data_IF_314850805066
#
_entry.id   IF_314850805066
#
_cell.length_a   1.000
_cell.length_b   1.000
_cell.length_c   1.000
_cell.angle_alpha   90.00
_cell.angle_beta   90.00
_cell.angle_gamma   90.00
#
_symmetry.space_group_name_H-M   'P 1'
#
loop_
_entity.id
_entity.type
_entity.pdbx_description
1 polymer ?
#
# COMPACT_ATOMS: atom_id res chain seq x y z
N UNK A 1 -3.80 25.40 10.66
CA UNK A 1 -4.11 24.91 9.37
C UNK A 1 -4.38 23.48 9.06
N UNK A 2 -5.57 22.97 8.30
CA UNK A 2 -5.34 21.60 7.48
C UNK A 2 -4.69 21.14 6.35
N UNK A 3 -3.69 20.05 6.14
CA UNK A 3 -3.26 19.69 5.01
C UNK A 3 -3.85 18.06 4.87
N UNK A 4 -4.11 18.04 3.49
CA UNK A 4 -4.71 16.68 2.87
C UNK A 4 -3.65 16.19 2.05
N UNK A 5 -3.40 15.25 2.41
CA UNK A 5 -2.76 14.27 1.57
C UNK A 5 -3.61 13.37 0.71
N UNK A 6 -4.03 12.94 -0.54
CA UNK A 6 -4.94 12.14 -0.86
C UNK A 6 -4.18 10.86 -1.68
N UNK A 7 -4.25 9.82 -1.46
CA UNK A 7 -3.85 8.68 -1.75
C UNK A 7 -3.87 8.42 -3.30
N UNK A 8 -2.80 8.07 -4.13
CA UNK A 8 -3.14 8.28 -5.73
C UNK A 8 -4.57 7.11 -6.15
N UNK A 9 -4.58 6.36 -5.32
CA UNK A 9 -6.05 5.23 -5.63
C UNK A 9 -7.32 6.01 -5.52
N UNK A 10 -7.33 6.83 -4.11
CA UNK A 10 -8.77 7.41 -3.63
C UNK A 10 -8.64 8.89 -5.10
N UNK A 11 -7.42 9.28 -5.25
CA UNK A 11 -7.18 11.09 -6.11
C UNK A 11 -7.74 10.19 -7.59
N UNK A 12 -7.64 9.02 -7.93
CA UNK A 12 -7.51 8.77 -9.27
C UNK A 12 -9.17 8.37 -9.77
N UNK A 13 -9.81 8.08 -8.41
CA UNK A 13 -11.31 7.68 -8.60
C UNK A 13 -12.14 8.99 -8.11
N UNK A 14 -11.55 10.20 -8.24
CA UNK A 14 -12.37 11.51 -7.74
C UNK A 14 -12.77 12.44 -8.76
N UNK A 15 -13.91 12.74 -8.65
CA UNK A 15 -14.09 13.73 -9.97
C UNK A 15 -13.55 14.82 -9.61
N UNK A 16 -12.50 15.55 -10.13
CA UNK A 16 -11.74 17.08 -10.20
C UNK A 16 -12.66 18.35 -9.29
N UNK A 17 -13.96 18.62 -9.89
CA UNK A 17 -15.13 19.51 -9.57
C UNK A 17 -15.56 18.96 -8.46
N UNK A 18 -15.52 18.24 -8.07
CA UNK A 18 -16.42 17.59 -7.00
C UNK A 18 -15.51 17.43 -5.68
N UNK A 19 -14.36 16.96 -5.57
CA UNK A 19 -13.42 17.33 -5.18
C UNK A 19 -12.71 18.39 -4.76
N UNK A 20 -12.72 19.38 -5.50
CA UNK A 20 -12.34 20.56 -5.36
C UNK A 20 -13.22 21.79 -4.33
N UNK A 21 -14.32 21.34 -4.78
CA UNK A 21 -15.66 22.22 -3.97
C UNK A 21 -15.76 21.22 -2.35
N UNK A 22 -15.43 20.07 -2.18
CA UNK A 22 -15.23 19.23 -0.91
C UNK A 22 -14.42 20.16 -0.19
N UNK A 23 -12.49 20.54 -0.81
CA UNK A 23 -11.82 20.87 -0.52
C UNK A 23 -12.18 22.32 0.24
N UNK A 24 -13.02 22.88 -0.52
CA UNK A 24 -13.27 24.46 -0.22
C UNK A 24 -13.92 24.59 1.07
N UNK A 25 -15.08 23.83 0.58
CA UNK A 25 -16.26 23.59 2.20
C UNK A 25 -15.40 23.10 3.33
N UNK A 26 -14.30 22.62 3.02
CA UNK A 26 -13.74 21.52 4.66
C UNK A 26 -12.64 22.44 5.00
N UNK A 27 -12.60 23.93 4.27
CA UNK A 27 -10.97 24.24 4.65
C UNK A 27 -9.84 23.48 4.10
N UNK A 28 -9.73 22.39 3.28
CA UNK A 28 -9.01 21.32 3.44
C UNK A 28 -7.71 21.95 2.31
N UNK A 29 -6.33 22.01 2.67
CA UNK A 29 -4.99 22.46 1.55
C UNK A 29 -4.56 21.10 1.25
N UNK A 30 -4.73 20.88 0.02
CA UNK A 30 -4.81 19.85 -0.94
C UNK A 30 -2.50 19.86 -0.69
N UNK A 31 -1.87 18.39 -0.32
CA UNK A 31 -0.58 18.42 -0.53
C UNK A 31 -0.05 17.45 -1.06
N UNK A 32 1.10 17.42 -1.25
CA UNK A 32 1.86 15.97 -2.47
C UNK A 32 2.79 15.81 -1.80
N UNK A 33 3.88 14.86 -1.54
CA UNK A 33 4.71 14.55 -1.28
C UNK A 33 6.13 15.13 -2.29
N UNK A 34 7.16 15.39 -1.97
CA UNK A 34 8.40 16.02 -2.50
C UNK A 34 9.16 14.80 -3.27
N UNK A 35 9.35 13.97 -2.54
CA UNK A 35 10.24 12.34 -2.45
C UNK A 35 9.38 11.83 -3.27
N UNK A 36 9.71 10.91 -4.24
CA UNK A 36 9.38 9.70 -4.98
C UNK A 36 9.62 8.42 -4.05
N UNK A 37 8.41 8.18 -3.80
CA UNK A 37 7.97 7.02 -2.44
C UNK A 37 8.56 5.90 -3.06
N UNK A 38 7.38 5.73 -4.44
CA UNK A 38 7.38 4.50 -4.95
C UNK A 38 8.72 4.12 -5.44
N UNK A 39 9.28 4.69 -6.23
CA UNK A 39 10.57 4.71 -6.53
C UNK A 39 11.95 4.22 -5.45
N UNK A 40 11.64 4.87 -4.20
CA UNK A 40 12.28 4.64 -3.28
C UNK A 40 12.68 3.14 -2.54
N UNK A 41 11.15 3.18 -2.61
CA UNK A 41 10.40 1.85 -1.74
C UNK A 41 10.79 0.46 -2.95
N UNK A 42 10.67 0.76 -4.15
CA UNK A 42 10.95 -0.27 -5.05
C UNK A 42 12.34 -0.58 -5.39
N UNK A 43 13.47 0.21 -4.91
CA UNK A 43 14.85 -0.13 -4.89
C UNK A 43 15.44 -0.43 -3.70
N UNK A 44 14.55 -0.28 -2.33
CA UNK A 44 14.63 -1.11 -1.40
C UNK A 44 14.29 -2.51 -1.45
N UNK A 45 13.21 -3.11 -1.97
CA UNK A 45 12.95 -4.07 -2.24
C UNK A 45 14.26 -4.79 -3.38
N UNK A 46 14.63 -3.99 -4.88
CA UNK A 46 15.56 -4.42 -5.81
C UNK A 46 16.95 -4.65 -4.30
N UNK A 47 17.28 -3.81 -3.33
CA UNK A 47 18.46 -4.29 -3.11
C UNK A 47 18.21 -5.43 -1.52
N UNK A 48 16.93 -5.56 -1.50
CA UNK A 48 16.76 -6.99 -0.12
C UNK A 48 16.84 -8.19 -0.82
N UNK A 49 16.56 -8.24 -2.42
CA UNK A 49 16.85 -9.40 -3.25
C UNK A 49 17.92 -10.18 -2.96
N UNK A 50 17.71 -11.71 -2.75
CA UNK A 50 19.06 -12.47 -2.14
C UNK A 50 18.54 -14.17 -2.68
N UNK A 51 19.32 -15.17 -3.59
CA UNK A 51 19.63 -16.12 -4.13
C UNK A 51 18.86 -17.00 -2.66
N UNK A 52 17.78 -17.69 -2.81
CA UNK A 52 17.45 -19.01 -1.95
C UNK A 52 16.39 -18.42 -1.05
N UNK A 53 15.66 -17.16 -0.77
CA UNK A 53 14.85 -16.86 -0.33
C UNK A 53 13.63 -16.16 -1.01
N UNK A 54 12.46 -16.53 -0.83
CA UNK A 54 11.47 -15.52 -1.66
C UNK A 54 11.05 -14.54 -0.88
N UNK A 55 10.70 -13.36 -0.77
CA UNK A 55 10.42 -12.23 -0.62
C UNK A 55 9.08 -12.04 -1.00
N UNK A 56 8.28 -11.53 0.56
CA UNK A 56 7.14 -11.50 0.25
C UNK A 56 6.55 -9.44 0.10
N UNK A 57 6.07 -9.41 -0.40
CA UNK A 57 5.54 -7.57 -0.46
C UNK A 57 4.62 -7.40 0.73
N UNK A 58 5.31 -6.50 1.61
CA UNK A 58 4.75 -5.68 2.75
C UNK A 58 4.21 -4.63 2.56
N UNK A 59 3.91 -4.02 1.55
CA UNK A 59 2.99 -3.05 1.37
C UNK A 59 1.12 -3.00 1.46
N UNK A 60 1.09 -4.29 1.49
CA UNK A 60 -0.79 -4.35 2.20
C UNK A 60 -0.76 -5.31 3.07
N UNK A 61 -0.97 -4.22 4.19
CA UNK A 61 -1.04 -5.06 5.91
C UNK A 61 -2.27 -6.24 5.78
N UNK A 62 -2.95 -6.08 5.65
CA UNK A 62 -4.14 -7.74 5.37
C UNK A 62 -3.27 -8.63 4.88
N UNK A 63 -2.70 -8.21 3.32
CA UNK A 63 -2.44 -9.57 2.95
C UNK A 63 -0.72 -10.40 3.93
N UNK A 64 -0.14 -8.96 4.46
CA UNK A 64 0.65 -9.87 5.52
C UNK A 64 0.46 -10.59 6.55
N UNK A 65 -0.47 -10.22 7.13
CA UNK A 65 -1.57 -10.44 7.90
C UNK A 65 -1.39 -12.30 7.97
N UNK A 66 -2.70 -12.13 6.78
CA UNK A 66 -2.89 -13.73 5.97
C UNK A 66 -1.73 -14.09 5.78
N UNK A 67 -0.57 -14.24 5.19
CA UNK A 67 0.67 -15.03 5.37
C UNK A 67 1.27 -15.34 6.65
N UNK A 68 1.36 -14.17 7.48
CA UNK A 68 1.65 -14.55 8.67
C UNK A 68 0.80 -15.50 9.74
N UNK A 69 -0.66 -15.48 9.12
CA UNK A 69 -1.37 -16.64 9.91
C UNK A 69 -1.11 -18.33 8.98
N UNK A 70 -1.18 -17.83 7.79
CA UNK A 70 -0.47 -19.11 7.18
C UNK A 70 0.62 -19.77 7.58
N UNK A 71 1.60 -19.13 7.81
CA UNK A 71 3.12 -19.36 8.40
C UNK A 71 2.99 -20.04 9.83
N UNK A 72 1.83 -19.59 10.71
CA UNK A 72 1.79 -20.24 11.91
C UNK A 72 1.01 -21.77 11.70
N UNK A 73 0.41 -22.26 10.64
CA UNK A 73 0.13 -23.14 10.69
C UNK A 73 0.87 -24.77 10.95
N UNK A 74 0.26 -25.54 11.63
CA UNK A 74 1.55 -26.63 11.85
C UNK A 74 2.13 -27.58 10.71
N UNK A 75 0.95 -27.73 9.52
CA UNK A 75 1.10 -28.26 8.59
C UNK A 75 2.22 -27.64 7.90
N UNK A 76 2.39 -25.96 8.09
CA UNK A 76 3.39 -24.96 7.28
C UNK A 76 4.63 -24.86 8.11
N UNK A 77 4.76 -25.23 9.45
CA UNK A 77 6.23 -25.10 10.11
C UNK A 77 7.23 -24.85 9.99
N UNK A 78 7.59 -26.73 8.95
CA UNK A 78 8.90 -26.38 8.10
C UNK A 78 9.15 -26.13 6.92
N UNK A 79 7.76 -25.99 6.13
CA UNK A 79 7.87 -26.14 4.57
C UNK A 79 7.88 -24.42 4.01
N UNK A 80 7.80 -23.49 4.67
CA UNK A 80 7.78 -22.05 4.12
C UNK A 80 8.77 -21.04 5.17
N UNK A 81 9.82 -21.64 5.33
CA UNK A 81 10.87 -21.19 6.41
C UNK A 81 12.05 -19.83 5.62
N UNK A 82 11.86 -20.45 3.93
CA UNK A 82 12.37 -19.16 3.18
C UNK A 82 11.57 -18.21 2.11
N UNK A 83 10.37 -18.41 2.90
CA UNK A 83 9.39 -17.65 2.34
C UNK A 83 9.49 -16.03 3.75
N UNK A 84 9.77 -15.18 3.33
CA UNK A 84 10.13 -13.77 4.55
C UNK A 84 9.19 -12.67 3.81
N UNK A 85 8.86 -11.98 4.59
CA UNK A 85 7.51 -10.52 4.89
C UNK A 85 8.85 -9.65 4.80
N UNK A 86 9.15 -8.91 3.75
CA UNK A 86 9.94 -8.24 3.90
C UNK A 86 10.08 -6.65 4.66
N UNK A 87 10.97 -6.44 5.02
CA UNK A 87 11.14 -5.66 6.27
C UNK A 87 11.24 -3.99 5.94
N UNK A 88 10.38 -3.93 4.64
CA UNK A 88 10.19 -2.65 3.93
C UNK A 88 8.10 -1.96 4.12
N UNK A 89 8.62 -1.01 4.53
CA UNK A 89 7.47 0.03 5.36
C UNK A 89 6.42 0.20 3.82
N UNK A 90 5.05 0.43 4.17
CA UNK A 90 4.32 0.82 2.81
C UNK A 90 4.52 2.03 2.92
N UNK A 91 4.51 2.50 1.06
CA UNK A 91 4.76 3.66 0.35
C UNK A 91 4.15 4.94 1.27
N UNK A 92 2.76 4.46 1.71
CA UNK A 92 2.28 5.19 2.65
C UNK A 92 2.58 5.98 3.74
N UNK A 93 3.02 5.18 4.23
CA UNK A 93 3.84 5.27 6.02
C UNK A 93 5.28 6.24 5.11
N UNK A 94 6.18 6.36 4.10
CA UNK A 94 7.14 6.80 3.77
C UNK A 94 6.42 8.22 3.58
N UNK A 95 5.48 8.50 2.76
CA UNK A 95 4.65 9.48 2.66
C UNK A 95 4.56 10.44 3.80
N UNK A 96 3.42 9.81 4.35
CA UNK A 96 3.26 10.06 5.82
C UNK A 96 4.66 10.65 6.74
N UNK A 97 5.42 10.00 6.43
CA UNK A 97 6.72 10.53 7.24
C UNK A 97 7.11 11.84 7.08
N UNK A 98 7.45 11.77 5.81
CA UNK A 98 7.68 13.16 5.10
C UNK A 98 6.70 14.35 5.43
N UNK A 99 5.64 14.22 5.11
CA UNK A 99 4.32 15.43 4.97
C UNK A 99 4.92 16.06 6.95
N UNK A 100 4.85 14.71 7.88
CA UNK A 100 4.68 15.26 9.40
C UNK A 100 5.83 16.02 9.54
N UNK A 101 6.99 15.66 8.62
CA UNK A 101 8.37 16.61 9.28
C UNK A 101 8.84 17.59 8.65
N UNK A 102 7.63 18.13 7.79
CA UNK A 102 8.08 19.28 6.52
C UNK A 102 8.05 20.64 7.34
N UNK A 103 8.61 21.26 7.28
CA UNK A 103 8.63 22.49 7.67
C UNK A 103 7.86 23.83 7.70
N UNK A 104 7.26 23.79 6.15
CA UNK A 104 6.28 24.46 5.55
C UNK A 104 4.66 24.02 5.86
N UNK A 105 4.61 22.98 6.24
CA UNK A 105 3.83 22.50 7.08
C UNK A 105 3.06 22.19 8.51
N UNK A 106 4.06 22.72 9.01
CA UNK A 106 4.64 23.04 11.13
C UNK A 106 3.18 23.38 11.27
N UNK A 107 2.56 24.13 11.03
CA UNK A 107 1.45 25.27 11.37
C UNK A 107 0.04 24.60 11.25
N UNK A 108 0.11 23.28 10.61
CA UNK A 108 -1.18 22.81 10.55
C UNK A 108 -1.29 20.52 10.72
N UNK A 109 -2.57 19.95 11.21
CA UNK A 109 -2.94 18.99 10.99
C UNK A 109 -2.31 18.40 9.77
N UNK A 110 -1.93 17.45 9.88
CA UNK A 110 -1.85 16.11 8.02
C UNK A 110 -3.02 15.10 8.37
N UNK A 111 -4.01 15.15 7.34
CA UNK A 111 -4.65 14.12 7.16
C UNK A 111 -3.78 13.39 6.08
N UNK A 112 -3.55 12.36 5.95
CA UNK A 112 -2.93 11.20 5.01
C UNK A 112 -4.47 10.03 5.27
N UNK A 113 -4.65 10.11 3.47
CA UNK A 113 -5.84 9.45 3.46
C UNK A 113 -5.61 7.47 2.61
N UNK A 114 -5.87 7.40 2.70
CA UNK A 114 -5.79 5.31 2.48
C UNK A 114 -7.27 4.54 1.78
N UNK A 115 -7.01 4.25 0.65
CA UNK A 115 -8.15 2.77 0.21
C UNK A 115 -8.08 2.63 1.22
N UNK A 116 -7.80 1.95 2.54
CA UNK A 116 -7.62 0.67 2.85
C UNK A 116 -7.63 0.92 4.89
N UNK A 117 -8.65 0.64 5.32
CA UNK A 117 -9.12 0.73 6.62
C UNK A 117 -7.23 0.11 7.45
N UNK A 118 -7.46 -0.81 6.98
CA UNK A 118 -6.11 -1.67 7.86
C UNK A 118 -4.51 -0.47 8.05
N UNK A 119 -3.79 0.15 6.69
CA UNK A 119 -3.16 0.56 6.34
C UNK A 119 -3.89 2.11 7.11
N UNK A 120 -5.05 2.61 7.35
CA UNK A 120 -4.93 3.41 8.60
C UNK A 120 -4.99 3.71 9.84
N UNK A 121 -5.37 1.96 10.60
CA UNK A 121 -4.52 1.45 11.85
C UNK A 121 -3.63 1.67 11.43
N UNK A 122 -2.60 0.82 10.94
CA UNK A 122 -1.17 0.55 11.20
C UNK A 122 -0.43 2.26 10.86
N UNK A 123 -0.86 3.45 9.83
CA UNK A 123 -0.59 4.60 9.79
C UNK A 123 -0.71 5.44 11.06
N UNK A 124 -1.61 5.34 11.71
CA UNK A 124 -1.94 5.93 13.09
C UNK A 124 -1.03 5.37 14.17
N UNK A 125 -0.96 4.26 14.15
CA UNK A 125 -0.07 3.79 15.56
C UNK A 125 1.48 4.17 15.90
N UNK A 126 1.64 4.39 14.42
CA UNK A 126 3.65 5.16 14.43
C UNK A 126 3.14 6.36 15.05
N UNK A 127 2.13 6.86 15.97
CA UNK A 127 2.20 8.28 16.99
C UNK A 127 2.71 9.34 15.97
N UNK A 128 2.73 9.87 14.79
CA UNK A 128 3.49 11.04 13.89
C UNK A 128 2.54 11.93 14.60
N UNK A 129 3.76 13.28 14.87
CA UNK A 129 3.17 14.58 15.35
C UNK A 129 2.13 15.04 14.35
N UNK A 130 1.28 15.63 15.15
CA UNK A 130 0.35 16.53 14.10
C UNK A 130 -0.25 16.30 12.83
N UNK A 131 -0.35 14.64 12.65
CA UNK A 131 -0.58 13.38 11.72
C UNK A 131 -1.73 12.50 11.91
N UNK A 132 -2.54 12.40 10.96
CA UNK A 132 -3.61 11.03 11.20
C UNK A 132 -3.82 10.43 10.15
N UNK A 133 -4.60 9.18 9.71
CA UNK A 133 -4.85 8.80 8.70
C UNK A 133 -5.90 8.20 9.24
N UNK A 134 -6.54 8.42 7.65
CA UNK A 134 -7.92 8.27 7.50
C UNK A 134 -8.00 7.20 6.38
N UNK A 135 -9.16 6.50 5.88
CA UNK A 135 -9.61 6.30 4.95
C UNK A 135 -10.70 6.99 4.49
N UNK A 136 -10.57 7.08 3.01
CA UNK A 136 -10.91 8.04 1.92
C UNK A 136 -12.49 7.90 2.20
N UNK A 137 -13.33 6.90 2.91
CA UNK A 137 -14.98 6.50 2.37
C UNK A 137 -14.80 7.36 3.99
N UNK A 138 -14.71 7.21 5.36
CA UNK A 138 -14.95 7.80 6.44
C UNK A 138 -14.72 9.17 6.23
N UNK A 139 -13.65 9.72 5.41
CA UNK A 139 -13.22 11.24 5.39
C UNK A 139 -14.70 12.06 4.47
N UNK A 140 -14.37 11.08 3.12
CA UNK A 140 -15.32 11.53 2.15
C UNK A 140 -16.94 11.97 2.29
N UNK A 141 -17.04 10.42 2.57
CA UNK A 141 -18.65 10.20 3.55
C UNK A 141 -19.69 10.40 2.62
N UNK A 142 -19.23 10.07 0.82
CA UNK A 142 -20.67 10.74 -0.17
C UNK A 142 -19.97 11.64 -1.03
N UNK A 143 -19.73 12.69 -0.33
CA UNK A 143 -19.70 14.51 -0.61
C UNK A 143 -18.80 14.56 -1.93
N UNK A 144 -17.79 13.54 -2.02
CA UNK A 144 -16.95 13.68 -3.43
C UNK A 144 -17.70 12.54 -4.48
N UNK A 145 -17.86 13.30 -5.61
CA UNK A 145 -18.48 11.95 -6.85
C UNK A 145 -17.10 11.12 -7.62
N UNK A 146 -17.21 9.98 -6.97
CA UNK A 146 -16.03 9.03 -7.43
C UNK A 146 -16.61 8.53 -8.82
N UNK A 147 -16.06 7.66 -9.38
CA UNK A 147 -15.89 7.22 -10.74
C UNK A 147 -15.14 5.80 -10.49
N UNK A 148 -16.27 4.69 -10.86
CA UNK A 148 -15.03 3.16 -11.36
C UNK A 148 -14.38 3.35 -11.69
N UNK A 149 -13.21 2.72 -11.72
CA UNK A 149 -11.66 2.91 -12.40
C UNK A 149 -11.42 0.97 -12.85
N UNK A 150 -10.97 0.11 -14.15
CA UNK A 150 -10.75 -0.29 -14.17
C UNK A 150 -9.26 -1.05 -13.89
N UNK A 151 -8.63 0.13 -13.80
CA UNK A 151 -6.63 -0.08 -13.41
C UNK A 151 -7.06 0.45 -12.16
N UNK A 152 -6.55 -0.22 -10.88
CA UNK A 152 -5.86 0.36 -10.16
C UNK A 152 -4.75 1.40 -10.54
N UNK A 153 -4.22 2.56 -9.70
CA UNK A 153 -3.26 3.94 -9.98
C UNK A 153 -2.72 3.14 -9.53
N UNK A 154 -2.40 1.88 -8.39
CA UNK A 154 -1.56 0.95 -7.53
C UNK A 154 -1.84 -0.65 -8.09
N UNK A 155 -1.68 -0.66 -9.34
CA UNK A 155 -1.86 -2.52 -9.68
C UNK A 155 -1.14 -3.26 -9.44
N UNK A 156 -1.67 -4.45 -9.58
CA UNK A 156 -0.30 -5.75 -9.83
C UNK A 156 0.81 -5.55 -10.57
N UNK A 157 1.74 -5.18 -10.86
CA UNK A 157 2.84 -5.47 -11.43
C UNK A 157 3.97 -4.42 -10.79
N UNK A 158 3.66 -3.92 -9.71
CA UNK A 158 4.54 -2.72 -9.22
C UNK A 158 6.12 -3.20 -9.58
N UNK A 159 6.22 -4.51 -9.40
CA UNK A 159 7.75 -4.70 -9.32
C UNK A 159 8.01 -5.56 -10.81
N UNK A 160 6.99 -5.06 -11.97
CA UNK A 160 7.69 -5.34 -13.03
C UNK A 160 8.70 -4.75 -13.41
N UNK A 161 9.88 -5.84 -14.10
CA UNK A 161 11.36 -5.95 -14.49
C UNK A 161 11.90 -5.29 -13.48
N UNK A 162 11.77 -5.38 -11.94
CA UNK A 162 13.05 -5.75 -11.05
C UNK A 162 14.03 -6.45 -11.46
N UNK A 163 15.12 -6.19 -10.90
CA UNK A 163 16.22 -7.03 -10.62
C UNK A 163 16.97 -7.06 -9.76
N UNK A 164 18.11 -8.50 -9.33
CA UNK A 164 18.86 -8.66 -8.99
C UNK A 164 19.94 -7.69 -8.55
N UNK A 165 20.89 -7.55 -7.57
CA UNK A 165 21.80 -6.75 -7.64
C UNK A 165 23.19 -7.10 -8.57
N UNK A 166 22.98 -8.22 -8.73
CA UNK A 166 23.91 -8.89 -9.99
C UNK A 166 23.23 -8.46 -11.56
N UNK A 167 21.80 -7.50 -11.31
CA UNK A 167 21.37 -7.05 -12.86
C UNK A 167 20.89 -8.13 -13.45
N UNK A 168 19.98 -9.10 -13.04
CA UNK A 168 19.28 -10.73 -13.58
C UNK A 168 17.92 -10.30 -13.02
N UNK A 169 17.15 -10.41 -14.17
CA UNK A 169 15.62 -10.51 -13.82
C UNK A 169 15.18 -11.26 -12.67
N UNK A 170 14.78 -10.41 -11.98
CA UNK A 170 14.09 -11.08 -10.85
C UNK A 170 12.90 -12.28 -10.99
N UNK A 171 12.34 -13.02 -10.67
CA UNK A 171 11.22 -13.38 -11.42
C UNK A 171 10.53 -13.42 -9.63
N UNK A 172 9.19 -12.51 -10.47
CA UNK A 172 8.28 -11.78 -9.80
C UNK A 172 6.79 -12.20 -9.67
N UNK A 173 6.09 -12.66 -8.96
CA UNK A 173 4.76 -13.20 -8.93
C UNK A 173 3.65 -12.42 -8.52
N UNK A 174 2.56 -12.40 -9.14
CA UNK A 174 1.65 -11.06 -8.50
C UNK A 174 0.59 -11.72 -7.98
N UNK A 175 0.04 -12.06 -6.87
CA UNK A 175 -1.29 -12.58 -6.62
C UNK A 175 -1.85 -11.92 -5.47
N UNK A 176 -3.47 -11.92 -6.10
CA UNK A 176 -4.59 -10.93 -5.42
C UNK A 176 -5.38 -11.53 -5.12
N UNK A 177 -5.93 -11.43 -3.74
CA UNK A 177 -7.56 -12.09 -3.32
C UNK A 177 -6.45 -13.33 -2.15
N UNK A 178 -7.68 -13.09 -1.14
CA UNK A 178 -6.92 -13.39 -0.14
C UNK A 178 -7.36 -15.50 -0.21
N UNK A 179 -8.29 -16.05 -1.23
CA UNK A 179 -8.16 -17.62 -1.92
C UNK A 179 -6.97 -17.84 -2.78
N UNK A 180 -6.59 -16.65 -3.35
CA UNK A 180 -5.37 -17.01 -3.95
C UNK A 180 -3.94 -16.83 -4.09
N UNK A 181 -4.13 -16.29 -2.69
CA UNK A 181 -2.78 -16.11 -1.57
C UNK A 181 -2.70 -17.19 -1.14
N UNK A 182 -3.63 -18.13 -0.42
CA UNK A 182 -3.67 -18.95 0.57
C UNK A 182 -3.40 -20.15 -0.97
N UNK A 183 -3.94 -20.44 -1.48
CA UNK A 183 -3.81 -21.71 -2.33
C UNK A 183 -2.29 -21.47 -3.24
N UNK A 184 -1.67 -20.15 -3.56
CA UNK A 184 -0.64 -20.19 -4.15
C UNK A 184 0.60 -20.47 -2.94
N UNK A 185 0.65 -19.99 -1.83
CA UNK A 185 1.35 -20.47 -0.66
C UNK A 185 1.07 -21.71 -0.44
N UNK A 186 0.51 -22.25 -0.31
CA UNK A 186 -0.01 -23.99 0.12
C UNK A 186 0.46 -24.90 -1.31
N UNK A 187 0.22 -24.14 -2.28
CA UNK A 187 0.91 -25.22 -3.17
C UNK A 187 2.58 -25.76 -3.57
N UNK A 188 3.40 -24.07 -2.57
CA UNK A 188 4.47 -24.02 -2.80
C UNK A 188 5.11 -23.34 -3.95
N UNK A 189 4.08 -22.90 -4.66
CA UNK A 189 4.86 -22.52 -6.01
C UNK A 189 5.25 -21.17 -5.63
N UNK A 190 5.12 -20.72 -4.84
CA UNK A 190 6.62 -19.64 -4.16
C UNK A 190 7.43 -20.10 -4.62
N UNK A 191 8.53 -21.33 -4.18
CA UNK A 191 9.80 -21.40 -3.79
C UNK A 191 10.18 -21.34 -5.34
N UNK A 192 9.71 -20.43 -6.55
CA UNK A 192 10.18 -20.88 -7.93
C UNK A 192 10.10 -19.01 -8.18
N UNK A 193 9.71 -18.28 -7.22
CA UNK A 193 9.70 -16.84 -7.29
C UNK A 193 10.89 -16.10 -6.15
N UNK A 194 11.74 -15.09 -6.78
CA UNK A 194 12.11 -14.18 -5.84
C UNK A 194 11.50 -13.51 -5.15
N UNK A 195 10.00 -12.67 -5.38
CA UNK A 195 9.78 -11.95 -4.93
C UNK A 195 8.49 -12.11 -5.15
N UNK A 196 6.86 -12.01 -4.32
CA UNK A 196 5.74 -11.92 -3.92
C UNK A 196 5.27 -11.21 -4.05
N UNK A 197 4.58 -10.34 -5.26
CA UNK A 197 3.74 -9.07 -4.82
C UNK A 197 2.47 -9.66 -4.62
N UNK A 198 1.73 -9.07 -3.19
CA UNK A 198 0.38 -9.63 -2.31
C UNK A 198 -0.02 -8.72 -2.15
N UNK A 199 -1.86 -8.88 -2.96
CA UNK A 199 -2.30 -7.79 -2.54
C UNK A 199 -3.73 -8.70 -1.66
N UNK A 200 -4.12 -8.36 -1.04
CA UNK A 200 -5.19 -8.64 -0.25
C UNK A 200 -7.06 -8.63 -1.01
N UNK A 201 -6.84 -7.33 -1.13
CA UNK A 201 -7.37 -6.74 -2.56
C UNK A 201 -7.63 -7.62 -3.65
N UNK A 202 -8.88 -8.11 -4.21
CA UNK A 202 -8.97 -8.37 -5.70
C UNK A 202 -8.52 -7.59 -6.63
N UNK A 203 -7.58 -7.78 -7.47
CA UNK A 203 -7.15 -6.75 -8.71
C UNK A 203 -6.78 -5.45 -7.99
N UNK A 204 -6.62 -4.89 -7.27
CA UNK A 204 -5.54 -4.03 -6.35
C UNK A 204 -6.46 -3.07 -5.38
N UNK A 205 -5.85 -1.94 -4.82
CA UNK A 205 -6.83 -1.52 -4.00
C UNK A 205 -7.31 -0.47 -3.88
N UNK A 206 -7.92 -0.40 -5.11
CA UNK A 206 -9.09 0.51 -5.70
C UNK A 206 -10.46 -0.06 -4.96
N UNK A 207 -10.32 -1.93 -4.69
CA UNK A 207 -11.44 -2.55 -4.43
C UNK A 207 -11.32 -2.90 -2.72
N UNK A 208 -10.67 -1.82 -1.98
CA UNK A 208 -10.32 -1.88 -1.34
C UNK A 208 -11.71 -1.10 -0.16
N UNK A 209 -11.42 -1.85 1.29
CA UNK A 209 -12.37 -1.39 2.08
C UNK A 209 -12.72 0.04 2.42
N UNK A 210 -11.47 0.64 2.15
CA UNK A 210 -11.56 2.23 2.38
C UNK A 210 -11.71 3.26 1.21
N UNK A 211 -12.10 3.00 0.20
CA UNK A 211 -13.21 3.51 -0.99
C UNK A 211 -14.07 3.91 -0.90
N UNK A 212 -14.28 5.00 -1.80
CA UNK A 212 -15.90 5.01 -1.95
C UNK A 212 -16.39 4.54 -2.72
N UNK A 213 -17.53 3.41 -3.17
CA UNK A 213 -17.88 3.09 -4.58
C UNK A 213 -19.10 4.28 -4.95
N UNK A 214 -19.42 3.87 -6.01
CA UNK A 214 -19.99 4.73 -7.16
C UNK A 214 -21.69 3.90 -5.88
#
# INVERSE_FOLDING_TARGET
>A
MQYLWINPVSAGMCEEDSLKRFLERHGLTRVECRGDWGRIVRERYEASLRAGVTLADARCPEAVRLLEEIQKEPENESGIENLKVAPIEPILLHCARELSTRPDLADGEKIITTPCQSLAVLGNSLGLENTRFIAWNRLAGGEVCVRAIEDSPIPPGYFAGICRKDGQAAKVESVSSPEKIRAYVESGSWKQADLLELLYCKDGCHHGDGVQTE
#
